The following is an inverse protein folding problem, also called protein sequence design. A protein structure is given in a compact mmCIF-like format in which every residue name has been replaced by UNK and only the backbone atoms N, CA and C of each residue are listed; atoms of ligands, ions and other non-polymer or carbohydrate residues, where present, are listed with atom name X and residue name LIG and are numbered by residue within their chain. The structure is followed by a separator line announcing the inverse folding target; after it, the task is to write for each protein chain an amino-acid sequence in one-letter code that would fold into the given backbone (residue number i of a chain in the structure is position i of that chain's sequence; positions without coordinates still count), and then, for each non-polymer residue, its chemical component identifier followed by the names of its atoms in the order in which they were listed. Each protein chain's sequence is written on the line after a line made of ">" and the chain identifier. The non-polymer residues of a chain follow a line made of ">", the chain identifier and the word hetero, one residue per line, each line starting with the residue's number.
data_IF_744985843780
#
_entry.id   IF_744985843780
#
_cell.length_a   1.000
_cell.length_b   1.000
_cell.length_c   1.000
_cell.angle_alpha   90.00
_cell.angle_beta   90.00
_cell.angle_gamma   90.00
#
_symmetry.space_group_name_H-M   'P 1'
#
loop_
_entity.id
_entity.type
_entity.pdbx_description
1 polymer ?
#
# COMPACT_ATOMS: atom_id res chain seq x y z
N UNK A 1 -18.59 2.03 -15.10
CA UNK A 1 -17.45 1.31 -15.44
C UNK A 1 -15.75 1.48 -15.39
N UNK A 2 -15.75 2.69 -14.29
CA UNK A 2 -13.94 3.41 -14.51
C UNK A 2 -13.98 3.44 -13.14
N UNK A 3 -13.45 2.50 -12.41
CA UNK A 3 -12.87 2.21 -10.85
C UNK A 3 -11.41 2.43 -11.30
N UNK A 4 -11.23 1.56 -12.49
CA UNK A 4 -9.68 1.69 -13.18
C UNK A 4 -9.09 2.80 -13.39
N UNK A 5 -9.64 3.87 -13.80
CA UNK A 5 -9.28 5.31 -14.44
C UNK A 5 -7.85 5.73 -13.44
N UNK A 6 -8.06 5.31 -12.23
CA UNK A 6 -6.63 5.35 -11.74
C UNK A 6 -5.70 4.86 -11.50
N UNK A 7 -5.49 3.66 -12.31
CA UNK A 7 -4.43 2.76 -11.99
C UNK A 7 -3.92 2.45 -13.60
N UNK A 8 -2.90 1.87 -13.53
CA UNK A 8 -1.70 1.62 -14.89
C UNK A 8 -2.00 0.14 -15.29
N UNK A 9 -2.17 -0.21 -16.66
CA UNK A 9 -2.24 -1.27 -17.14
C UNK A 9 -1.36 -2.25 -16.55
N UNK A 10 -0.41 -2.20 -16.13
CA UNK A 10 0.44 -3.07 -15.00
C UNK A 10 0.02 -3.10 -14.00
N UNK A 11 -0.33 -2.59 -13.00
CA UNK A 11 -0.90 -2.58 -11.66
C UNK A 11 -2.25 -3.00 -11.53
N UNK A 12 -3.21 -2.63 -12.66
CA UNK A 12 -4.61 -3.23 -13.01
C UNK A 12 -4.65 -5.00 -13.36
N UNK A 13 -2.95 -5.35 -13.86
CA UNK A 13 -2.67 -6.46 -14.70
C UNK A 13 -2.39 -7.11 -13.12
N UNK A 14 -1.56 -6.99 -11.94
CA UNK A 14 -1.51 -7.34 -10.50
C UNK A 14 -2.01 -7.24 -9.62
N UNK A 15 -3.04 -6.48 -9.72
CA UNK A 15 -4.21 -6.62 -8.67
C UNK A 15 -5.25 -7.60 -9.10
N UNK A 16 -5.38 -8.00 -10.60
CA UNK A 16 -6.14 -9.09 -11.02
C UNK A 16 -4.97 -10.43 -10.86
N UNK A 17 -3.52 -10.53 -10.78
CA UNK A 17 -2.94 -11.54 -10.09
C UNK A 17 -2.95 -11.90 -8.60
N UNK A 18 -3.04 -10.93 -8.04
CA UNK A 18 -3.37 -11.25 -6.56
C UNK A 18 -4.43 -11.58 -6.55
N UNK A 19 -5.48 -11.15 -6.86
CA UNK A 19 -6.72 -12.07 -6.31
C UNK A 19 -6.72 -13.36 -6.80
N UNK A 20 -5.73 -13.68 -8.09
CA UNK A 20 -6.10 -15.15 -8.47
C UNK A 20 -5.38 -15.77 -7.53
N UNK A 21 -4.06 -15.26 -6.78
CA UNK A 21 -3.54 -15.79 -6.10
C UNK A 21 -3.99 -16.39 -4.88
N UNK A 22 -3.94 -15.13 -3.94
CA UNK A 22 -5.07 -14.99 -2.99
C UNK A 22 -6.37 -16.41 -3.12
N UNK A 23 -7.12 -16.37 -4.12
CA UNK A 23 -8.00 -17.49 -4.42
C UNK A 23 -7.40 -18.82 -4.00
N UNK A 24 -6.14 -19.02 -4.89
CA UNK A 24 -5.56 -20.42 -5.17
C UNK A 24 -5.16 -20.85 -3.34
N UNK A 25 -4.40 -19.25 -2.96
CA UNK A 25 -4.03 -19.60 -1.39
C UNK A 25 -5.21 -20.43 -0.47
N UNK A 26 -6.29 -19.91 -1.03
CA UNK A 26 -7.31 -19.79 -0.05
C UNK A 26 -7.16 -19.15 1.35
N UNK A 27 -6.87 -17.41 0.82
CA UNK A 27 -7.10 -16.55 1.69
C UNK A 27 -7.86 -15.92 2.01
N UNK A 28 -8.67 -15.48 3.05
CA UNK A 28 -10.01 -14.90 3.15
C UNK A 28 -9.65 -13.10 2.39
N UNK A 29 -8.36 -13.03 2.20
CA UNK A 29 -7.81 -11.35 2.38
C UNK A 29 -6.69 -11.25 1.08
N UNK A 30 -6.89 -10.66 0.47
CA UNK A 30 -5.38 -9.71 -0.43
C UNK A 30 -4.41 -9.06 0.26
N UNK A 31 -3.54 -9.68 0.83
CA UNK A 31 -2.60 -8.94 1.64
C UNK A 31 -1.47 -8.31 0.60
N UNK A 32 -0.71 -7.55 1.86
CA UNK A 32 0.45 -6.48 0.86
C UNK A 32 1.06 -7.66 0.26
N UNK A 33 1.59 -8.65 0.69
CA UNK A 33 2.22 -9.50 0.03
C UNK A 33 1.88 -10.40 -1.50
N UNK A 34 0.67 -10.67 -1.37
CA UNK A 34 -0.07 -11.27 -2.55
C UNK A 34 0.15 -9.71 -3.50
N UNK A 35 -0.03 -8.58 -3.18
CA UNK A 35 0.04 -7.56 -3.82
C UNK A 35 1.78 -6.97 -4.60
N UNK A 36 2.78 -7.54 -3.63
CA UNK A 36 4.17 -8.10 -3.61
C UNK A 36 4.21 -8.77 -4.91
N UNK A 37 4.26 -10.04 -4.79
CA UNK A 37 4.11 -11.47 -5.31
C UNK A 37 4.34 -10.51 -6.56
N UNK A 38 2.63 -10.03 -6.98
CA UNK A 38 2.23 -9.66 -8.21
C UNK A 38 2.59 -8.52 -8.98
N UNK A 39 3.09 -7.76 -8.44
CA UNK A 39 3.84 -6.57 -8.94
C UNK A 39 5.46 -6.98 -9.31
N UNK A 40 5.98 -7.94 -8.55
CA UNK A 40 6.98 -8.56 -9.06
C UNK A 40 6.97 -9.15 -10.55
N UNK A 41 6.01 -10.02 -10.50
CA UNK A 41 5.37 -10.75 -11.64
C UNK A 41 5.30 -9.89 -13.08
N UNK A 42 4.69 -8.71 -12.51
CA UNK A 42 3.61 -7.75 -14.30
C UNK A 42 4.79 -6.60 -14.11
N UNK A 43 5.05 -5.69 -13.20
CA UNK A 43 5.71 -4.55 -13.26
C UNK A 43 7.06 -4.80 -13.73
N UNK A 44 7.70 -4.35 -14.54
CA UNK A 44 9.36 -4.51 -14.51
C UNK A 44 10.11 -3.44 -13.96
N UNK A 45 9.37 -1.84 -13.91
CA UNK A 45 9.75 -0.80 -12.88
C UNK A 45 10.36 -1.11 -11.43
N UNK A 46 8.94 -1.83 -11.04
CA UNK A 46 8.66 -2.42 -9.50
C UNK A 46 10.40 -3.36 -9.54
N UNK A 47 10.39 -4.53 -10.19
CA UNK A 47 12.15 -5.13 -10.33
C UNK A 47 12.87 -4.60 -10.27
N UNK A 48 12.77 -3.29 -11.18
CA UNK A 48 14.12 -2.30 -11.55
C UNK A 48 14.39 -1.75 -9.96
N UNK A 49 13.82 -1.36 -9.30
CA UNK A 49 13.78 -1.00 -8.20
C UNK A 49 14.67 -2.13 -6.94
N UNK A 50 14.61 -2.83 -7.50
CA UNK A 50 15.36 -4.33 -6.11
C UNK A 50 17.13 -4.16 -7.11
N UNK A 51 18.13 -3.43 -6.20
CA UNK A 51 19.47 -3.36 -7.00
C UNK A 51 20.28 -4.80 -7.09
N UNK A 52 19.94 -6.29 -6.58
CA UNK A 52 20.67 -7.04 -6.49
C UNK A 52 19.38 -8.40 -7.02
N UNK A 53 19.94 -9.44 -8.26
CA UNK A 53 18.82 -10.45 -8.48
C UNK A 53 19.17 -11.51 -7.07
N UNK A 54 19.91 -11.58 -6.30
CA UNK A 54 20.17 -12.55 -5.43
C UNK A 54 18.91 -12.37 -4.42
N UNK A 55 18.59 -11.23 -4.14
CA UNK A 55 17.64 -10.74 -2.81
C UNK A 55 16.44 -10.95 -3.78
N UNK A 56 16.24 -10.83 -4.99
CA UNK A 56 15.06 -11.05 -5.64
C UNK A 56 14.83 -12.51 -6.02
N UNK A 57 15.72 -12.98 -6.20
CA UNK A 57 15.50 -14.85 -6.18
C UNK A 57 14.71 -15.39 -4.82
N UNK A 58 15.90 -14.57 -3.94
CA UNK A 58 15.12 -15.05 -2.14
C UNK A 58 13.77 -14.47 -1.70
N UNK A 59 13.17 -13.61 -2.25
CA UNK A 59 12.51 -12.99 -1.90
C UNK A 59 11.13 -13.58 -2.66
N UNK A 60 11.18 -13.48 -3.91
CA UNK A 60 10.53 -14.80 -4.86
C UNK A 60 10.16 -15.60 -3.58
N UNK A 61 11.53 -16.84 -3.79
CA UNK A 61 11.49 -17.97 -2.63
C UNK A 61 10.60 -17.65 -1.75
N UNK A 62 10.92 -17.00 -0.71
CA UNK A 62 9.63 -16.14 0.90
C UNK A 62 8.35 -16.63 0.01
N UNK A 63 8.05 -15.72 -1.07
CA UNK A 63 6.55 -15.12 -1.41
C UNK A 63 6.01 -16.68 -2.28
N UNK A 64 6.77 -17.65 -2.39
CA UNK A 64 5.84 -18.77 -3.32
C UNK A 64 5.71 -19.81 -2.14
N UNK A 65 6.73 -20.11 -1.30
CA UNK A 65 6.85 -20.73 0.22
C UNK A 65 5.70 -20.08 1.27
N UNK A 66 4.26 -19.33 0.96
CA UNK A 66 4.22 -18.93 2.29
C UNK A 66 2.98 -19.73 2.52
N UNK A 67 2.55 -20.50 1.37
CA UNK A 67 0.89 -21.48 1.49
C UNK A 67 1.68 -22.64 2.12
N UNK A 68 2.55 -22.88 2.67
CA UNK A 68 2.91 -24.13 3.34
C UNK A 68 4.22 -24.40 4.26
N UNK A 69 4.68 -22.99 4.01
CA UNK A 69 5.78 -22.66 4.83
C UNK A 69 5.26 -21.31 6.10
N UNK A 70 6.56 -20.46 6.05
CA UNK A 70 6.15 -19.29 6.86
C UNK A 70 5.06 -18.20 6.95
N UNK A 71 4.54 -18.03 5.92
CA UNK A 71 3.09 -17.89 5.72
C UNK A 71 1.64 -18.36 6.63
N UNK A 72 1.82 -19.40 6.75
CA UNK A 72 0.71 -20.08 7.68
C UNK A 72 0.44 -19.38 9.09
N UNK A 73 0.93 -18.02 9.94
CA UNK A 73 0.57 -17.81 10.87
C UNK A 73 -0.56 -16.65 10.51
N UNK A 74 -0.47 -15.90 8.65
CA UNK A 74 -0.86 -14.99 8.42
C UNK A 74 -2.61 -15.53 7.73
N UNK A 75 -2.79 -16.56 7.87
CA UNK A 75 -4.26 -17.41 7.26
C UNK A 75 -4.84 -16.37 8.19
N UNK A 76 -4.46 -16.89 9.19
CA UNK A 76 -5.71 -16.36 10.70
C UNK A 76 -5.96 -14.85 10.75
N UNK A 77 -4.76 -14.17 10.46
CA UNK A 77 -4.58 -13.14 11.01
C UNK A 77 -5.02 -11.43 10.06
N UNK A 78 -5.71 -10.69 10.80
CA UNK A 78 -6.04 -9.37 9.50
C UNK A 78 -4.27 -8.72 9.59
N UNK A 79 -4.77 -8.34 8.02
CA UNK A 79 -3.17 -7.25 8.04
C UNK A 79 -3.64 -5.62 8.58
N UNK A 80 -3.07 -5.61 9.28
CA UNK A 80 -3.55 -4.15 9.64
C UNK A 80 -2.37 -3.59 10.36
N UNK A 81 -2.15 -2.39 10.19
CA UNK A 81 -1.08 -0.96 10.27
C UNK A 81 -0.72 -1.11 11.83
N UNK A 82 -1.93 -1.80 12.30
CA UNK A 82 -2.16 -1.03 14.02
C UNK A 82 -2.20 -0.27 14.44
N UNK A 83 -2.65 0.92 13.68
CA UNK A 83 -3.44 2.01 13.80
C UNK A 83 -4.91 1.80 14.76
N UNK A 84 -4.95 2.47 15.63
CA UNK A 84 -5.65 1.54 16.65
C UNK A 84 -7.45 2.30 16.38
N UNK A 85 -8.36 0.65 17.06
CA UNK A 85 -9.52 0.66 16.49
C UNK A 85 -10.25 2.17 16.45
N UNK A 86 -10.81 2.43 15.50
CA UNK A 86 -11.73 3.82 15.57
C UNK A 86 -13.26 3.00 16.17
N UNK A 87 -13.02 3.29 17.72
CA UNK A 87 -14.20 2.89 18.60
C UNK A 87 -15.24 4.14 18.31
N UNK A 88 -16.37 3.89 17.26
CA UNK A 88 -17.50 4.23 17.08
C UNK A 88 -17.92 4.59 18.24
N UNK A 89 -17.97 5.45 19.14
CA UNK A 89 -18.70 5.62 19.82
C UNK A 89 -20.33 4.93 20.03
N UNK A 90 -20.63 3.94 20.05
CA UNK A 90 -22.52 4.01 20.52
C UNK A 90 -23.07 4.83 21.13
N UNK A 91 -23.40 5.92 20.50
CA UNK A 91 -24.51 7.19 21.36
C UNK A 91 -25.19 6.18 21.88
N UNK A 92 -25.30 5.98 23.52
CA UNK A 92 -25.95 5.54 24.18
C UNK A 92 -26.03 7.19 24.77
N UNK A 93 -27.51 7.46 24.85
CA UNK A 93 -28.36 8.96 25.13
C UNK A 93 -27.83 9.44 26.51
N UNK A 94 -26.64 9.90 27.10
CA UNK A 94 -27.05 10.10 28.31
C UNK A 94 -27.66 11.21 28.74
N UNK A 95 -29.10 11.06 29.52
CA UNK A 95 -29.55 12.31 30.32
C UNK A 95 -28.71 12.79 31.49
N UNK A 96 -28.35 13.76 31.79
CA UNK A 96 -27.37 14.61 32.52
C UNK A 96 -28.23 14.87 33.68
N UNK A 97 -28.19 14.62 35.13
CA UNK A 97 -28.02 15.64 36.07
C UNK A 97 -26.88 15.92 36.47
N UNK A 98 -26.57 17.26 37.55
CA UNK A 98 -25.48 18.46 37.04
C UNK A 98 -24.67 18.00 38.05
N UNK A 99 -23.65 19.21 38.03
CA UNK A 99 -22.91 19.80 39.23
C UNK A 99 -21.65 18.95 39.28
N UNK A 100 -20.17 19.10 38.37
CA UNK A 100 -18.66 19.03 38.76
C UNK A 100 -18.46 20.09 38.18
N UNK A 101 -17.15 20.67 38.29
CA UNK A 101 -16.82 22.22 37.94
C UNK A 101 -15.02 21.36 37.70
N UNK A 102 -14.95 21.64 36.50
CA UNK A 102 -13.56 20.86 35.55
C UNK A 102 -12.25 22.15 35.41
N UNK A 103 -11.06 21.83 35.62
CA UNK A 103 -9.72 22.84 35.56
C UNK A 103 -9.59 22.57 33.65
N UNK A 104 -9.17 23.46 33.57
CA UNK A 104 -8.56 23.91 32.00
C UNK A 104 -7.39 23.25 31.43
N UNK A 105 -7.52 22.71 30.47
CA UNK A 105 -6.31 22.78 29.21
C UNK A 105 -5.30 22.05 29.50
N UNK A 106 -4.97 20.86 28.56
CA UNK A 106 -3.77 20.67 28.01
C UNK A 106 -3.90 20.76 26.65
N UNK A 107 -3.00 21.45 25.64
CA UNK A 107 -3.27 22.01 23.96
C UNK A 107 -2.72 20.69 23.27
N UNK A 108 -4.10 20.51 22.55
CA UNK A 108 -3.91 19.09 21.37
C UNK A 108 -3.28 20.04 20.28
N UNK A 109 -2.07 18.99 19.67
CA UNK A 109 -1.75 18.92 18.22
C UNK A 109 -2.81 18.61 17.36
N UNK A 110 -3.15 18.79 15.95
CA UNK A 110 -4.27 18.46 15.26
C UNK A 110 -3.91 17.24 14.81
N UNK A 111 -5.07 16.15 15.35
CA UNK A 111 -5.42 14.94 14.57
C UNK A 111 -5.44 15.78 13.31
N UNK A 112 -5.09 15.50 12.54
CA UNK A 112 -6.05 14.74 10.97
C UNK A 112 -7.28 14.45 10.99
N UNK A 113 -8.38 14.70 10.82
CA UNK A 113 -9.03 14.08 10.76
C UNK A 113 -9.60 13.19 9.74
N UNK A 114 -9.60 11.44 9.92
CA UNK A 114 -9.72 11.29 8.87
C UNK A 114 -11.17 11.27 8.31
N UNK A 115 -11.00 11.52 7.37
CA UNK A 115 -12.23 11.38 6.48
C UNK A 115 -13.63 10.82 6.10
N UNK A 116 -15.02 10.44 6.85
CA UNK A 116 -15.54 9.27 6.59
C UNK A 116 -15.60 8.51 5.31
N UNK A 117 -15.57 7.08 5.58
CA UNK A 117 -15.04 6.36 4.19
C UNK A 117 -16.34 6.55 3.04
N UNK A 118 -15.63 7.23 1.74
CA UNK A 118 -16.57 6.80 0.98
C UNK A 118 -17.55 5.22 0.70
N UNK A 119 -18.21 5.12 0.58
CA UNK A 119 -19.07 4.40 0.15
C UNK A 119 -17.84 2.95 -0.64
N UNK A 120 -17.57 2.41 0.13
CA UNK A 120 -16.79 1.02 -0.04
C UNK A 120 -16.69 0.90 -1.82
N UNK A 121 -14.98 1.23 -2.12
CA UNK A 121 -15.30 0.75 -3.84
C UNK A 121 -15.00 -0.68 -3.81
N UNK A 122 -15.84 -1.65 -4.62
CA UNK A 122 -15.73 -2.63 -5.14
C UNK A 122 -14.55 -3.34 -5.59
N UNK A 123 -13.36 -2.70 -5.60
CA UNK A 123 -12.10 -2.71 -5.34
C UNK A 123 -11.28 -3.23 -3.72
N UNK A 124 -12.05 -2.74 -2.80
CA UNK A 124 -11.81 -2.62 -1.74
C UNK A 124 -12.17 -3.84 -0.82
N UNK A 125 -12.97 -4.59 -1.39
CA UNK A 125 -13.76 -6.20 -1.10
C UNK A 125 -13.01 -6.74 -1.39
N UNK A 126 -12.66 -7.99 -0.52
CA UNK A 126 -11.60 -8.94 -0.44
C UNK A 126 -10.39 -8.31 -0.26
N UNK A 127 -9.84 -7.36 0.17
CA UNK A 127 -8.29 -7.05 0.34
C UNK A 127 -7.92 -6.59 2.07
N UNK A 128 -7.00 -6.67 2.79
CA UNK A 128 -6.64 -6.52 3.50
C UNK A 128 -6.93 -4.81 4.04
N UNK A 129 -6.86 -4.64 5.25
CA UNK A 129 -7.16 -2.88 5.47
C UNK A 129 -6.06 -2.03 5.12
N UNK A 130 -4.45 -2.85 5.30
CA UNK A 130 -3.52 -2.35 5.25
C UNK A 130 -3.09 -1.80 3.76
N UNK A 131 -3.69 -2.86 2.76
CA UNK A 131 -3.11 -2.85 1.43
C UNK A 131 -4.76 -1.85 0.66
N UNK A 132 -5.38 -1.91 1.42
CA UNK A 132 -6.82 -0.77 0.73
C UNK A 132 -5.79 0.51 0.94
N UNK A 133 -5.56 0.69 2.20
CA UNK A 133 -5.34 1.83 2.74
C UNK A 133 -3.16 2.10 1.72
N UNK A 134 -2.82 1.50 1.29
CA UNK A 134 -1.33 1.20 0.12
C UNK A 134 -2.18 1.85 -0.86
N UNK A 135 -3.19 1.22 -1.47
CA UNK A 135 -3.50 1.08 -2.92
C UNK A 135 -4.21 3.09 -3.25
N UNK A 136 -5.13 3.70 -1.93
CA UNK A 136 -5.21 4.77 -1.64
C UNK A 136 -3.87 5.83 -1.25
N UNK A 137 -2.77 4.99 -0.76
CA UNK A 137 -1.62 5.99 -1.13
C UNK A 137 -0.69 6.21 -2.34
N UNK A 138 -1.09 4.81 -3.19
CA UNK A 138 -0.60 4.90 -4.56
C UNK A 138 -1.26 6.39 -5.27
N UNK A 139 -2.40 6.46 -5.05
CA UNK A 139 -3.62 7.49 -5.79
C UNK A 139 -3.20 8.70 -5.29
N UNK A 140 -2.94 9.03 -4.34
CA UNK A 140 -2.31 10.04 -3.69
C UNK A 140 -0.83 10.85 -3.64
N UNK A 141 -0.27 9.53 -3.88
CA UNK A 141 1.30 9.61 -4.65
C UNK A 141 1.05 10.35 -6.49
N UNK A 142 0.37 9.69 -7.06
CA UNK A 142 0.31 9.55 -8.25
C UNK A 142 -0.54 10.86 -8.47
N UNK A 143 -1.00 11.63 -7.37
CA UNK A 143 -1.69 12.98 -7.56
C UNK A 143 -0.68 14.46 -6.95
N UNK A 144 0.04 13.75 -6.22
CA UNK A 144 1.36 14.65 -5.85
C UNK A 144 2.21 14.80 -7.13
N UNK A 145 2.77 13.70 -7.50
CA UNK A 145 3.49 13.91 -8.39
C UNK A 145 2.93 14.92 -9.74
N UNK A 146 1.70 14.58 -10.24
CA UNK A 146 1.12 15.64 -11.26
C UNK A 146 1.00 17.11 -10.61
N UNK A 147 0.72 17.57 -9.51
CA UNK A 147 1.21 18.46 -8.89
C UNK A 147 2.12 19.00 -9.06
N UNK A 148 3.34 18.54 -9.06
CA UNK A 148 4.67 19.02 -8.67
C UNK A 148 5.50 19.43 -10.12
N UNK A 149 4.49 18.39 -11.32
CA UNK A 149 4.53 18.63 -12.56
C UNK A 149 5.97 17.16 -13.61
N UNK A 150 5.98 16.32 -12.11
CA UNK A 150 6.79 15.34 -12.37
C UNK A 150 6.22 13.98 -13.48
N UNK A 151 5.07 14.35 -13.57
CA UNK A 151 3.75 13.39 -14.31
C UNK A 151 2.43 14.14 -15.10
N UNK A 152 2.49 13.65 -16.39
CA UNK A 152 1.47 14.67 -17.24
C UNK A 152 -0.07 14.08 -16.33
N UNK A 153 -0.87 15.15 -17.19
CA UNK A 153 -2.14 14.89 -16.31
C UNK A 153 -3.18 14.05 -16.38
N UNK A 154 -3.61 13.57 -16.09
CA UNK A 154 -3.94 12.38 -16.00
C UNK A 154 -3.61 10.64 -15.96
N UNK A 155 -2.13 10.60 -15.55
CA UNK A 155 -1.06 9.86 -15.90
C UNK A 155 -1.25 9.18 -14.75
N UNK A 156 -2.12 7.63 -14.84
CA UNK A 156 -1.98 6.94 -13.64
C UNK A 156 -1.35 6.68 -12.48
N UNK A 157 -1.93 5.72 -11.62
CA UNK A 157 -1.22 5.37 -10.44
C UNK A 157 -0.40 4.11 -10.72
N UNK A 158 0.95 3.54 -10.23
CA UNK A 158 1.76 2.71 -11.19
C UNK A 158 2.42 1.87 -9.97
N UNK A 159 2.72 0.95 -10.64
CA UNK A 159 3.30 -0.27 -9.55
C UNK A 159 4.06 0.16 -8.29
N UNK A 160 5.28 1.04 -9.10
CA UNK A 160 6.33 1.97 -7.93
C UNK A 160 5.55 3.32 -7.19
N UNK A 161 4.59 3.65 -7.00
CA UNK A 161 3.58 4.19 -6.55
C UNK A 161 2.89 3.36 -5.23
N UNK A 162 2.36 2.12 -5.36
CA UNK A 162 1.63 1.28 -4.66
C UNK A 162 3.07 0.65 -3.68
N UNK A 163 4.22 0.17 -4.44
CA UNK A 163 5.53 -0.42 -4.15
C UNK A 163 5.74 0.73 -3.01
N UNK A 164 5.98 1.62 -3.26
CA UNK A 164 6.43 2.94 -2.01
C UNK A 164 5.53 2.67 -0.96
N UNK A 165 4.18 3.17 -1.02
CA UNK A 165 2.84 3.16 -0.29
C UNK A 165 3.39 1.43 0.99
N UNK A 166 3.78 0.83 0.49
CA UNK A 166 3.49 -0.98 1.08
C UNK A 166 4.99 -0.61 1.87
N UNK A 167 6.02 -0.12 1.06
CA UNK A 167 7.31 -0.06 2.43
C UNK A 167 7.36 1.12 2.98
N UNK A 168 6.29 1.74 3.17
CA UNK A 168 6.55 3.00 4.33
C UNK A 168 5.79 2.45 5.53
N UNK A 169 4.94 1.21 5.42
CA UNK A 169 4.04 0.81 6.76
C UNK A 169 4.93 -0.32 6.83
N UNK A 170 5.53 -0.32 8.49
CA UNK A 170 6.55 -1.65 8.91
C UNK A 170 5.08 -2.59 9.44
N UNK A 171 4.06 -2.60 9.52
CA UNK A 171 3.01 -3.32 9.58
C UNK A 171 2.42 -4.52 8.61
N UNK A 172 3.12 -3.78 6.94
CA UNK A 172 2.73 -4.40 5.97
C UNK A 172 3.78 -5.94 5.89
N UNK A 173 3.11 -6.48 5.90
CA UNK A 173 3.46 -8.28 5.63
C UNK A 173 4.59 -8.10 4.76
N UNK A 174 4.76 -8.09 3.40
CA UNK A 174 5.15 -7.73 2.09
C UNK A 174 6.60 -6.92 2.99
N UNK A 175 6.77 -6.13 3.84
CA UNK A 175 7.65 -5.33 4.76
C UNK A 175 8.39 -6.38 5.49
N UNK A 176 7.37 -7.45 6.09
CA UNK A 176 8.30 -8.60 6.80
C UNK A 176 8.64 -9.78 6.00
N UNK A 177 8.43 -9.81 4.81
CA UNK A 177 8.82 -10.57 3.57
C UNK A 177 10.60 -9.58 3.23
N UNK A 178 10.29 -9.13 2.74
CA UNK A 178 11.36 -8.28 2.28
C UNK A 178 12.24 -8.28 3.54
N UNK A 179 12.45 -7.94 4.54
CA UNK A 179 13.49 -8.01 5.88
C UNK A 179 13.95 -9.36 5.77
N UNK A 180 12.90 -10.38 5.33
CA UNK A 180 13.30 -12.10 5.56
C UNK A 180 14.49 -12.32 4.46
N UNK A 181 14.07 -11.61 2.83
CA UNK A 181 14.93 -11.98 2.00
C UNK A 181 16.13 -11.49 2.38
N UNK A 182 16.30 -10.09 3.41
CA UNK A 182 17.12 -9.59 3.16
C UNK A 182 17.42 -7.98 2.32
N UNK A 183 16.32 -7.75 2.03
CA UNK A 183 15.73 -6.32 1.60
C UNK A 183 15.30 -5.72 2.27
N UNK A 184 16.35 -4.14 2.67
CA UNK A 184 15.99 -3.04 3.70
C UNK A 184 15.18 -2.28 3.15
N UNK A 185 13.82 -2.56 3.59
CA UNK A 185 12.59 -1.41 3.32
C UNK A 185 13.13 -0.14 3.11
N UNK A 186 13.92 0.52 3.79
CA UNK A 186 14.29 2.06 3.99
C UNK A 186 14.76 2.54 3.02
N UNK A 187 16.05 1.39 2.25
CA UNK A 187 16.56 1.73 0.83
C UNK A 187 16.06 1.50 0.00
N UNK A 188 15.21 -0.24 -0.13
CA UNK A 188 14.16 -0.19 -1.24
C UNK A 188 13.38 1.37 -1.22
N UNK A 189 12.43 2.04 -0.57
CA UNK A 189 11.82 3.14 -0.37
C UNK A 189 12.57 4.54 -1.38
N UNK A 190 13.91 4.33 -0.85
CA UNK A 190 14.40 5.54 -1.20
C UNK A 190 15.10 5.89 -2.40
N UNK A 191 15.11 4.30 -3.15
CA UNK A 191 15.63 3.60 -4.33
C UNK A 191 14.28 4.21 -5.45
N UNK A 192 13.01 3.81 -5.22
CA UNK A 192 11.62 4.26 -5.99
C UNK A 192 11.49 5.85 -5.30
N UNK A 193 11.56 6.41 -4.51
CA UNK A 193 11.61 7.94 -4.51
C UNK A 193 12.99 8.24 -5.68
N UNK A 194 14.20 8.19 -5.62
CA UNK A 194 15.04 8.54 -6.53
C UNK A 194 15.03 7.80 -8.03
N UNK A 195 14.46 7.19 -8.22
CA UNK A 195 14.13 6.99 -9.31
C UNK A 195 12.55 7.53 -10.22
N UNK A 196 12.11 7.88 -9.32
CA UNK A 196 10.91 8.57 -9.83
C UNK A 196 11.50 10.72 -10.14
N UNK A 197 13.04 10.02 -9.68
CA UNK A 197 13.62 11.66 -9.71
C UNK A 197 14.77 11.86 -10.90
N UNK A 198 15.06 10.44 -11.03
CA UNK A 198 16.00 10.25 -12.21
C UNK A 198 14.87 10.09 -13.70
N UNK A 199 14.16 11.32 -14.00
CA UNK A 199 13.88 11.32 -15.51
C UNK A 199 14.06 12.75 -16.16
N UNK A 200 15.79 13.04 -16.43
CA UNK A 200 15.97 14.15 -17.45
C UNK A 200 16.95 13.49 -18.22
N UNK A 201 17.17 14.15 -19.28
CA UNK A 201 15.93 15.48 -19.79
C UNK A 201 15.93 15.70 -21.21
N UNK A 202 15.22 16.86 -21.87
CA UNK A 202 14.48 16.87 -23.49
C UNK A 202 15.37 15.89 -24.71
N UNK A 203 14.83 15.27 -25.27
CA UNK A 203 15.35 14.73 -26.87
C UNK A 203 15.33 16.02 -27.74
N UNK A 204 16.49 16.85 -27.61
CA UNK A 204 16.67 18.02 -28.39
C UNK A 204 16.29 17.00 -29.56
N UNK A 205 15.65 18.13 -30.95
CA UNK A 205 15.92 17.83 -32.61
C UNK A 205 17.17 17.37 -32.70
N UNK A 206 17.81 16.43 -33.43
CA UNK A 206 19.16 16.33 -34.07
C UNK A 206 18.65 16.84 -35.77
N UNK A 207 19.40 17.65 -36.05
CA UNK A 207 19.23 18.51 -37.45
C UNK A 207 19.97 17.61 -38.53
#
# INVERSE_FOLDING_TARGET
>A
MDDDAGFSAELTSALGGARRRAVRDGDRQIDTAHLLHSLLEHDPLVRAAFAEGSQLARLLGYLVQRSIGYGLRWQSGVEDSGALPVVTAAVTDPRPAPDAQAPLAAAGAPVIAAQAPPAACPLAEGFSPLATAALDHARVRAAARRAEGRARPGEPARGVDLLAAIVADPGARAVEVLTRAGVDPLALRARVEAGLDVRLPGGGSTC
#
